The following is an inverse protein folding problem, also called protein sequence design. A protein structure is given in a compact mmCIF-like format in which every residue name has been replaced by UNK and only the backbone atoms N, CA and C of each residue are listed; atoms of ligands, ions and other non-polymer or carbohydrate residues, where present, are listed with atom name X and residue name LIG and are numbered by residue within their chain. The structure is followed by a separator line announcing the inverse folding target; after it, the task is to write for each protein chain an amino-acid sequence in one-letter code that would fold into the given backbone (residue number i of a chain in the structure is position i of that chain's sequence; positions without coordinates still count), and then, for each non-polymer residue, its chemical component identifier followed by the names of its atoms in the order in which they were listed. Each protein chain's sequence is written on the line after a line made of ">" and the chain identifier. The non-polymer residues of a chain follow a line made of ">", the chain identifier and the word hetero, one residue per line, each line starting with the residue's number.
data_IF_927392374013
#
_entry.id   IF_927392374013
#
_cell.length_a   1.000
_cell.length_b   1.000
_cell.length_c   1.000
_cell.angle_alpha   90.00
_cell.angle_beta   90.00
_cell.angle_gamma   90.00
#
_symmetry.space_group_name_H-M   'P 1'
#
loop_
_entity.id
_entity.type
_entity.pdbx_description
1 polymer ?
#
# COMPACT_ATOMS: atom_id res chain seq x y z
N UNK A 1 30.53 8.92 -6.48
CA UNK A 1 28.88 9.19 -6.24
C UNK A 1 29.24 10.48 -5.55
N UNK A 2 28.30 11.55 -6.28
CA UNK A 2 27.92 12.56 -5.42
C UNK A 2 27.35 12.64 -4.72
N UNK A 3 26.74 13.41 -3.52
CA UNK A 3 26.16 12.96 -2.06
C UNK A 3 24.29 12.70 -2.74
N UNK A 4 23.99 13.49 -3.62
CA UNK A 4 22.81 13.14 -4.22
C UNK A 4 22.35 11.72 -4.65
N UNK A 5 23.31 11.31 -5.53
CA UNK A 5 23.30 9.65 -6.30
C UNK A 5 23.40 8.65 -5.47
N UNK A 6 23.90 9.36 -3.86
CA UNK A 6 23.90 8.18 -2.81
C UNK A 6 22.73 8.26 -2.31
N UNK A 7 22.06 9.51 -2.30
CA UNK A 7 20.66 9.46 -1.42
C UNK A 7 19.55 8.98 -2.63
N UNK A 8 19.57 9.07 -3.97
CA UNK A 8 18.79 8.55 -4.53
C UNK A 8 18.70 7.01 -4.69
N UNK A 9 19.73 6.40 -4.55
CA UNK A 9 20.30 5.17 -4.39
C UNK A 9 19.84 4.39 -3.15
N UNK A 10 19.76 4.91 -1.73
CA UNK A 10 19.40 4.77 -0.43
C UNK A 10 17.58 4.69 -0.42
N UNK A 11 17.01 5.97 -1.27
CA UNK A 11 15.65 5.97 -1.26
C UNK A 11 15.28 4.99 -1.99
N UNK A 12 15.68 4.73 -3.57
CA UNK A 12 15.59 3.59 -4.31
C UNK A 12 15.18 2.32 -3.57
N UNK A 13 16.33 2.13 -3.04
CA UNK A 13 16.49 0.44 -1.97
C UNK A 13 15.34 0.31 -1.10
N UNK A 14 15.16 1.80 -0.58
CA UNK A 14 14.22 1.49 0.57
C UNK A 14 12.75 1.19 -0.40
N UNK A 15 12.63 2.13 -1.54
CA UNK A 15 11.44 1.70 -2.17
C UNK A 15 11.16 0.21 -2.38
N UNK A 16 12.34 -0.09 -3.17
CA UNK A 16 12.31 -1.34 -3.68
C UNK A 16 12.01 -2.62 -2.18
N UNK A 17 12.73 -2.14 -1.23
CA UNK A 17 12.27 -3.46 -0.38
C UNK A 17 10.92 -3.12 0.16
N UNK A 18 10.81 -1.94 0.35
CA UNK A 18 9.12 -1.89 0.58
C UNK A 18 8.09 -2.91 -0.01
N UNK A 19 8.46 -2.70 -1.86
CA UNK A 19 7.65 -3.11 -2.44
C UNK A 19 7.63 -4.39 -2.56
N UNK A 20 8.95 -5.21 -2.33
CA UNK A 20 9.49 -6.86 -1.59
C UNK A 20 8.41 -7.35 -0.47
N UNK A 21 8.74 -6.21 -0.11
CA UNK A 21 7.89 -7.10 1.62
C UNK A 21 6.31 -6.93 1.39
N UNK A 22 5.83 -5.80 0.44
CA UNK A 22 4.32 -5.42 0.19
C UNK A 22 4.18 -7.07 -1.08
N UNK A 23 4.77 -7.38 -1.97
CA UNK A 23 4.88 -8.34 -2.86
C UNK A 23 4.58 -9.43 -1.96
N UNK A 24 5.26 -10.19 -1.12
CA UNK A 24 5.26 -11.33 -0.31
C UNK A 24 4.71 -10.95 0.71
N UNK A 25 3.92 -10.33 1.52
CA UNK A 25 2.64 -10.11 1.85
C UNK A 25 1.47 -10.37 1.39
N UNK A 26 1.38 -10.20 0.45
CA UNK A 26 0.04 -10.38 -0.60
C UNK A 26 0.16 -12.23 -0.60
N UNK A 27 1.20 -12.66 -1.18
CA UNK A 27 1.13 -14.16 -1.17
C UNK A 27 1.10 -15.18 -0.15
N UNK A 28 1.72 -14.70 0.96
CA UNK A 28 1.97 -15.30 2.08
C UNK A 28 1.31 -15.22 2.90
N UNK A 29 0.33 -14.29 3.34
CA UNK A 29 -0.92 -13.77 4.63
C UNK A 29 -1.54 -14.94 3.93
N UNK A 30 -2.41 -15.09 5.18
CA UNK A 30 -4.08 -16.19 5.31
C UNK A 30 -4.80 -15.70 4.73
N UNK A 31 -5.03 -14.50 5.30
CA UNK A 31 -6.20 -13.67 5.31
C UNK A 31 -6.33 -12.49 4.53
N UNK A 32 -7.51 -12.48 3.93
CA UNK A 32 -8.22 -11.32 3.03
C UNK A 32 -7.39 -9.86 3.71
N UNK A 33 -8.17 -9.42 4.71
CA UNK A 33 -7.67 -8.23 5.52
C UNK A 33 -6.41 -8.08 5.92
N UNK A 34 -5.52 -9.15 6.10
CA UNK A 34 -4.10 -9.06 6.13
C UNK A 34 -3.27 -8.98 5.36
N UNK A 35 -3.96 -9.53 3.82
CA UNK A 35 -3.26 -9.08 2.36
C UNK A 35 -3.02 -7.72 2.20
N UNK A 36 -4.54 -7.39 2.24
CA UNK A 36 -4.99 -6.02 2.10
C UNK A 36 -4.24 -4.96 2.64
N UNK A 37 -4.04 -5.42 3.97
CA UNK A 37 -2.93 -4.05 5.05
C UNK A 37 -1.57 -4.39 4.21
N UNK A 38 -0.84 -5.62 4.30
CA UNK A 38 0.71 -5.62 3.55
C UNK A 38 0.52 -5.08 2.49
N UNK A 39 -0.33 -5.43 1.31
CA UNK A 39 -0.46 -4.72 0.12
C UNK A 39 -0.74 -3.44 0.33
N UNK A 40 -1.56 -2.50 1.00
CA UNK A 40 -2.15 -1.17 1.33
C UNK A 40 -0.74 -0.50 1.65
N UNK A 41 -0.49 -0.69 3.14
CA UNK A 41 1.12 -0.12 4.00
C UNK A 41 1.89 -0.13 2.84
N UNK A 42 2.70 -1.02 2.98
CA UNK A 42 3.98 -1.41 2.18
C UNK A 42 3.96 -0.78 0.82
N UNK A 43 3.00 -0.91 0.21
CA UNK A 43 2.56 -0.64 -1.09
C UNK A 43 2.87 0.64 -1.41
N UNK A 44 2.23 1.45 -0.70
CA UNK A 44 1.68 2.81 -0.66
C UNK A 44 3.59 3.52 -0.41
N UNK A 45 4.12 3.07 0.65
CA UNK A 45 5.68 3.47 1.17
C UNK A 45 6.08 3.20 0.36
N UNK A 46 6.50 2.37 -0.32
CA UNK A 46 7.48 1.84 -1.42
C UNK A 46 7.59 2.58 -2.87
N UNK A 47 6.56 2.85 -3.21
CA UNK A 47 5.78 3.80 -4.65
C UNK A 47 6.10 5.30 -4.14
N UNK A 48 6.04 5.80 -2.97
CA UNK A 48 5.93 6.88 -2.21
C UNK A 48 7.73 7.32 -2.77
N UNK A 49 8.33 6.63 -1.88
CA UNK A 49 10.19 6.77 -2.35
C UNK A 49 10.62 6.51 -3.13
N UNK A 50 9.93 5.31 -4.16
CA UNK A 50 10.14 5.42 -5.48
C UNK A 50 9.86 6.69 -6.41
N UNK A 51 8.88 7.24 -6.33
CA UNK A 51 8.32 7.97 -7.18
C UNK A 51 9.47 9.66 -6.35
N UNK A 52 9.67 9.31 -4.91
CA UNK A 52 10.73 10.86 -4.94
C UNK A 52 11.98 10.46 -5.35
N UNK A 53 12.70 9.19 -5.33
CA UNK A 53 13.87 9.23 -5.72
C UNK A 53 14.41 9.89 -7.76
N UNK A 54 12.94 8.76 -7.84
CA UNK A 54 12.83 9.71 -9.60
C UNK A 54 12.90 11.07 -9.57
N UNK A 55 12.10 11.65 -8.86
CA UNK A 55 12.03 13.49 -8.99
C UNK A 55 13.53 13.88 -8.25
N UNK A 56 14.39 13.62 -7.52
CA UNK A 56 15.22 13.87 -7.59
C UNK A 56 16.65 13.64 -8.10
N UNK A 57 16.42 12.11 -9.13
CA UNK A 57 17.23 11.93 -10.14
C UNK A 57 17.53 12.79 -11.10
N UNK A 58 16.25 13.38 -11.65
CA UNK A 58 16.00 14.05 -13.26
C UNK A 58 16.18 15.23 -12.71
N UNK A 59 15.84 15.70 -11.39
CA UNK A 59 15.95 16.95 -10.79
C UNK A 59 15.05 18.60 -11.79
N UNK A 60 14.03 18.32 -12.24
CA UNK A 60 13.20 18.69 -13.16
C UNK A 60 12.18 19.09 -12.42
N UNK A 61 11.75 20.43 -12.35
CA UNK A 61 10.66 21.11 -11.36
C UNK A 61 9.23 20.72 -11.88
N UNK A 62 8.89 20.81 -13.04
CA UNK A 62 7.58 20.04 -13.40
C UNK A 62 7.45 18.63 -13.03
N UNK A 63 8.29 17.98 -13.33
CA UNK A 63 8.69 16.53 -13.46
C UNK A 63 8.24 16.33 -11.52
N UNK A 64 9.06 16.93 -10.74
CA UNK A 64 9.21 16.90 -9.02
C UNK A 64 7.96 16.98 -8.30
N UNK A 65 6.93 17.84 -8.90
CA UNK A 65 5.96 18.83 -8.87
C UNK A 65 4.89 17.47 -9.32
N UNK A 66 5.29 17.15 -10.26
CA UNK A 66 4.22 15.81 -10.95
C UNK A 66 4.55 14.79 -9.85
N UNK A 67 5.45 14.22 -9.48
CA UNK A 67 5.93 12.88 -8.74
C UNK A 67 5.45 13.38 -7.43
N UNK A 68 5.01 14.34 -6.75
CA UNK A 68 4.46 14.91 -5.57
C UNK A 68 3.16 14.24 -5.63
N UNK A 69 1.94 15.12 -6.46
CA UNK A 69 0.83 15.14 -7.17
C UNK A 69 0.32 13.22 -6.98
N UNK A 70 1.09 12.95 -7.66
CA UNK A 70 1.14 11.53 -7.61
C UNK A 70 1.33 10.49 -6.54
N UNK A 71 2.07 11.25 -5.58
CA UNK A 71 2.49 10.19 -4.16
C UNK A 71 0.77 10.68 -3.55
N UNK A 72 0.46 12.26 -3.40
CA UNK A 72 -0.86 12.65 -2.93
C UNK A 72 -2.45 11.74 -3.49
N UNK A 73 -2.02 11.61 -4.40
CA UNK A 73 -3.12 11.38 -4.99
C UNK A 73 -3.35 9.79 -5.50
N UNK A 74 -1.96 9.12 -4.96
CA UNK A 74 -1.89 7.70 -3.94
C UNK A 74 -2.34 7.43 -2.85
N UNK A 75 -2.19 8.54 -1.69
CA UNK A 75 -2.46 8.70 -0.91
C UNK A 75 -4.27 8.88 -0.45
N UNK A 76 -5.11 9.79 -1.30
CA UNK A 76 -6.22 9.57 -1.02
C UNK A 76 -6.95 8.83 -1.86
N UNK A 77 -6.44 7.90 -2.68
CA UNK A 77 -7.09 6.78 -3.38
C UNK A 77 -7.17 5.15 -2.72
N UNK A 78 -6.10 5.24 -2.36
CA UNK A 78 -5.53 3.77 -1.40
C UNK A 78 -6.39 3.17 -0.37
N UNK A 79 -6.55 4.54 0.14
CA UNK A 79 -7.75 4.52 1.55
C UNK A 79 -9.12 4.52 1.19
N UNK A 80 -9.69 4.85 0.05
CA UNK A 80 -10.91 5.02 -0.59
C UNK A 80 -10.93 3.31 -1.10
N UNK A 81 -10.08 2.83 -2.20
CA UNK A 81 -9.98 1.39 -2.34
C UNK A 81 -9.97 0.19 -1.51
N UNK A 82 -8.73 0.23 -0.61
CA UNK A 82 -8.85 -0.57 0.50
C UNK A 82 -10.36 -0.97 0.55
N UNK A 83 -11.12 0.38 1.67
CA UNK A 83 -12.38 0.45 2.37
C UNK A 83 -13.19 -0.07 1.49
N UNK A 84 -13.43 0.29 0.53
CA UNK A 84 -14.51 -0.42 -0.42
C UNK A 84 -14.38 -2.01 -0.67
N UNK A 85 -12.84 -2.24 -0.90
CA UNK A 85 -12.52 -3.72 -0.99
C UNK A 85 -12.67 -4.55 -0.07
N UNK A 86 -12.30 -3.96 1.61
CA UNK A 86 -12.78 -4.27 2.39
C UNK A 86 -13.88 -4.59 3.14
N UNK A 87 -14.77 -4.03 2.63
CA UNK A 87 -16.54 -3.89 2.43
C UNK A 87 -17.11 -5.15 1.95
N UNK A 88 -16.29 -5.09 0.57
CA UNK A 88 -17.15 -6.02 -0.34
C UNK A 88 -16.65 -7.69 0.10
N UNK A 89 -15.45 -7.80 0.76
CA UNK A 89 -14.78 -9.10 1.20
C UNK A 89 -15.30 -9.50 1.73
N UNK A 90 -16.06 -8.52 3.24
CA UNK A 90 -16.96 -8.82 4.24
C UNK A 90 -17.45 -9.28 4.09
N UNK A 91 -18.80 -9.06 3.07
CA UNK A 91 -19.97 -9.05 2.47
C UNK A 91 -20.29 -10.86 1.53
N UNK A 92 -19.12 -10.49 1.21
CA UNK A 92 -19.39 -11.64 -0.14
C UNK A 92 -18.58 -13.38 0.68
N UNK A 93 -17.75 -13.65 1.47
CA UNK A 93 -17.31 -14.59 1.70
C UNK A 93 -17.18 -15.01 3.38
N UNK A 94 -18.63 -15.83 3.19
CA UNK A 94 -18.93 -16.56 4.72
C UNK A 94 -17.36 -17.08 5.44
N UNK A 95 -16.53 -17.86 4.56
CA UNK A 95 -15.53 -18.95 4.33
C UNK A 95 -14.16 -18.21 5.41
N UNK A 96 -14.17 -17.20 5.78
CA UNK A 96 -12.86 -16.75 6.36
C UNK A 96 -12.87 -15.76 7.87
N UNK A 97 -13.59 -16.14 8.23
CA UNK A 97 -13.67 -15.63 9.66
C UNK A 97 -12.72 -16.66 10.77
N UNK A 98 -12.44 -17.59 10.01
CA UNK A 98 -11.94 -18.52 10.77
C UNK A 98 -10.59 -18.03 11.91
N UNK A 99 -10.13 -16.95 11.16
CA UNK A 99 -8.68 -16.63 12.23
C UNK A 99 -9.22 -15.20 13.20
N UNK A 100 -10.68 -15.15 13.54
CA UNK A 100 -11.43 -14.09 14.32
C UNK A 100 -12.08 -14.83 15.07
N UNK A 101 -10.69 -14.36 16.50
CA UNK A 101 -12.18 -15.42 17.90
C UNK A 101 -13.19 -13.64 18.09
N UNK A 102 -13.17 -12.80 17.91
CA UNK A 102 -14.21 -11.78 17.95
C UNK A 102 -14.17 -11.42 16.54
N UNK A 103 -15.71 -11.06 16.76
CA UNK A 103 -16.24 -10.26 15.21
C UNK A 103 -17.64 -9.69 15.81
N UNK A 104 -17.85 -8.38 16.31
CA UNK A 104 -18.86 -7.38 16.30
C UNK A 104 -19.91 -7.00 15.47
N UNK A 105 -19.05 -7.03 14.33
CA UNK A 105 -19.63 -7.10 13.11
C UNK A 105 -20.74 -8.14 12.62
N UNK A 106 -19.72 -9.19 12.87
CA UNK A 106 -21.33 -10.06 12.69
C UNK A 106 -22.60 -10.51 12.48
N UNK A 107 -23.01 -9.54 13.74
CA UNK A 107 -24.95 -9.70 13.68
C UNK A 107 -25.64 -8.65 12.51
N UNK A 108 -24.66 -7.43 12.24
CA UNK A 108 -25.21 -6.41 11.85
C UNK A 108 -25.14 -6.82 9.42
N UNK A 109 -24.60 -8.03 9.68
CA UNK A 109 -24.63 -8.37 8.38
C UNK A 109 -25.59 -9.73 8.29
N UNK A 110 -25.71 -10.13 9.17
CA UNK A 110 -26.69 -11.51 9.56
C UNK A 110 -28.52 -10.91 9.76
N UNK A 111 -28.54 -9.64 9.99
CA UNK A 111 -30.00 -9.28 10.18
C UNK A 111 -30.56 -8.61 8.59
N UNK A 112 -30.45 -8.77 7.75
CA UNK A 112 -30.75 -8.78 6.59
C UNK A 112 -30.12 -9.65 5.62
#
# INVERSE_FOLDING_TARGET
>A
MSPLEIFVVLLSAFGAFFMLVSAIGIVRLPDVFSRMHAGGKASTVGVSAMLLAAGFYFFEEFLFYRMILLIALLFATLPIATSAMSRAAYRTGPAKRKHLNYDDMANDVSEK
#
